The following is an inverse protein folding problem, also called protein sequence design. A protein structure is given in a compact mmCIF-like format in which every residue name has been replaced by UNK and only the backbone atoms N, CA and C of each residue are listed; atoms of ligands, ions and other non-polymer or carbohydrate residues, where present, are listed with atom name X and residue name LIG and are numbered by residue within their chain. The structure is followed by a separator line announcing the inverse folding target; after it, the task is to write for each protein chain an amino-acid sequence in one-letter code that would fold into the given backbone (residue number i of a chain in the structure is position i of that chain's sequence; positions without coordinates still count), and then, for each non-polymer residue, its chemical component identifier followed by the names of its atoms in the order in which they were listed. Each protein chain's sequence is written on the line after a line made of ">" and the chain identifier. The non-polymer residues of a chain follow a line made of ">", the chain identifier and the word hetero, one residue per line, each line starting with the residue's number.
data_IF_203566405650
#
_entry.id   IF_203566405650
#
_cell.length_a   1.000
_cell.length_b   1.000
_cell.length_c   1.000
_cell.angle_alpha   90.00
_cell.angle_beta   90.00
_cell.angle_gamma   90.00
#
_symmetry.space_group_name_H-M   'P 1'
#
loop_
_entity.id
_entity.type
_entity.pdbx_description
1 polymer ?
#
# COMPACT_ATOMS: atom_id res chain seq x y z
N UNK A 1 -15.64 14.50 18.95
CA UNK A 1 -16.44 13.58 17.67
C UNK A 1 -15.54 13.62 16.38
N UNK A 2 -15.31 12.14 16.12
CA UNK A 2 -14.60 12.09 15.20
C UNK A 2 -15.84 12.67 14.15
N UNK A 3 -15.02 12.75 13.16
CA UNK A 3 -15.75 13.14 11.90
C UNK A 3 -16.18 14.76 10.75
N UNK A 4 -15.59 15.46 11.49
CA UNK A 4 -15.49 16.68 10.61
C UNK A 4 -14.06 16.81 10.05
N UNK A 5 -13.18 16.46 10.53
CA UNK A 5 -11.79 16.47 10.28
C UNK A 5 -11.08 15.95 9.66
N UNK A 6 -11.69 14.56 9.47
CA UNK A 6 -10.60 13.13 8.71
C UNK A 6 -11.31 12.93 7.36
N UNK A 7 -10.17 12.97 6.55
CA UNK A 7 -10.24 12.64 5.19
C UNK A 7 -9.69 11.36 4.77
N UNK A 8 -9.91 11.00 3.75
CA UNK A 8 -9.65 9.53 3.15
C UNK A 8 -8.27 9.72 2.20
N UNK A 9 -7.06 9.80 2.16
CA UNK A 9 -6.06 10.32 1.31
C UNK A 9 -5.75 8.35 0.35
N UNK A 10 -6.11 8.15 -0.91
CA UNK A 10 -5.49 7.34 -1.57
C UNK A 10 -4.19 7.59 -2.21
N UNK A 11 -3.57 6.29 -2.40
CA UNK A 11 -2.08 6.54 -3.33
C UNK A 11 -2.07 5.11 -4.03
N UNK A 12 -1.27 5.03 -5.55
CA UNK A 12 -1.36 4.25 -6.18
C UNK A 12 0.21 3.60 -6.26
N UNK A 13 0.54 2.90 -6.26
CA UNK A 13 1.77 2.14 -6.38
C UNK A 13 1.73 0.93 -7.72
N UNK A 14 3.11 0.86 -8.21
CA UNK A 14 3.11 -0.17 -9.44
C UNK A 14 3.69 -1.60 -8.56
N UNK A 15 3.98 -1.36 -7.77
CA UNK A 15 4.73 -2.63 -6.75
C UNK A 15 3.99 -2.60 -5.16
N UNK A 16 4.38 -4.25 -4.90
CA UNK A 16 3.90 -4.37 -3.42
C UNK A 16 4.22 -4.11 -2.71
N UNK A 17 6.36 -4.12 -3.10
CA UNK A 17 7.52 -3.54 -2.28
C UNK A 17 6.93 -2.09 -2.03
N UNK A 18 6.76 -1.24 -2.90
CA UNK A 18 6.49 0.30 -2.63
C UNK A 18 4.78 0.72 -1.79
N UNK A 19 3.79 0.12 -1.62
CA UNK A 19 3.13 -0.26 -1.08
C UNK A 19 3.41 -0.40 0.74
N UNK A 20 3.75 -1.41 0.71
CA UNK A 20 4.75 -2.32 2.18
C UNK A 20 5.14 -0.99 2.79
N UNK A 21 6.32 -0.01 2.07
CA UNK A 21 6.85 0.89 2.47
C UNK A 21 6.23 2.09 2.82
N UNK A 22 4.95 2.50 2.05
CA UNK A 22 4.67 3.25 2.22
C UNK A 22 3.93 3.01 3.82
N UNK A 23 2.89 1.86 4.03
CA UNK A 23 2.43 1.52 5.23
C UNK A 23 3.19 1.56 6.64
N UNK A 24 4.74 1.08 6.48
CA UNK A 24 5.74 0.91 7.31
C UNK A 24 5.61 2.70 7.87
N UNK A 25 5.75 3.61 6.59
CA UNK A 25 6.10 5.09 7.00
C UNK A 25 4.72 5.47 7.47
N UNK A 26 3.97 5.69 7.28
CA UNK A 26 2.67 6.36 8.00
C UNK A 26 2.50 5.36 9.39
N UNK A 27 2.75 4.52 9.58
CA UNK A 27 2.14 3.70 11.01
C UNK A 27 3.76 4.21 11.51
N UNK A 28 4.97 4.22 11.68
CA UNK A 28 5.89 3.98 12.16
C UNK A 28 6.48 5.72 12.27
N UNK A 29 6.33 6.85 11.42
CA UNK A 29 6.81 8.27 11.14
C UNK A 29 5.59 9.36 11.90
N UNK A 30 4.59 8.74 11.15
CA UNK A 30 3.36 9.42 11.74
C UNK A 30 2.54 9.28 12.41
N UNK A 31 2.83 7.41 13.26
CA UNK A 31 2.02 7.18 14.28
C UNK A 31 0.52 6.80 14.12
N UNK A 32 0.11 6.64 12.65
CA UNK A 32 -1.35 6.43 12.00
C UNK A 32 -1.62 5.01 12.10
N UNK A 33 -2.70 5.00 12.93
CA UNK A 33 -3.03 3.23 13.25
C UNK A 33 -3.04 2.61 11.88
N UNK A 34 -2.83 1.24 11.94
CA UNK A 34 -2.42 0.12 10.85
C UNK A 34 -3.78 -0.15 10.96
N UNK A 35 -5.27 -0.16 11.44
CA UNK A 35 -6.39 -0.20 11.20
C UNK A 35 -6.81 0.42 10.26
N UNK A 36 -6.39 1.76 10.48
CA UNK A 36 -6.69 2.93 9.49
C UNK A 36 -6.20 3.00 7.81
N UNK A 37 -5.62 1.80 7.50
CA UNK A 37 -4.50 1.75 6.44
C UNK A 37 -5.47 0.31 5.85
N UNK A 38 -6.13 0.57 4.69
CA UNK A 38 -6.71 -0.26 4.15
C UNK A 38 -5.22 -0.71 2.06
N UNK A 39 -5.54 -1.50 1.90
CA UNK A 39 -4.55 -2.10 0.49
C UNK A 39 -5.27 -2.90 0.06
N UNK A 40 -5.98 -2.48 -1.25
CA UNK A 40 -6.44 -3.13 -2.66
C UNK A 40 -5.94 -3.21 -3.88
N UNK A 41 -5.77 -4.55 -4.50
CA UNK A 41 -5.70 -4.22 -5.85
C UNK A 41 -6.13 -3.69 -6.64
N UNK A 42 -5.91 -2.58 -7.59
CA UNK A 42 -6.14 -1.59 -8.22
C UNK A 42 -6.54 -3.01 -9.87
N UNK A 43 -7.73 -3.35 -9.91
CA UNK A 43 -8.20 -4.68 -10.88
C UNK A 43 -9.03 -5.49 -10.43
N UNK A 44 -9.35 -6.52 -11.01
CA UNK A 44 -10.57 -7.39 -10.92
C UNK A 44 -9.72 -8.72 -11.01
N UNK A 45 -8.82 -8.76 -11.36
CA UNK A 45 -7.96 -9.94 -11.88
C UNK A 45 -6.72 -10.58 -10.58
N UNK A 46 -6.39 -9.18 -9.82
CA UNK A 46 -5.37 -8.84 -8.74
C UNK A 46 -5.94 -9.28 -7.25
N UNK A 47 -6.80 -10.61 -7.21
CA UNK A 47 -7.46 -11.30 -5.85
C UNK A 47 -6.17 -12.01 -4.90
N UNK A 48 -5.02 -11.92 -5.58
CA UNK A 48 -3.56 -12.30 -4.81
C UNK A 48 -3.75 -12.25 -3.28
N UNK A 49 -4.60 -12.02 -2.26
CA UNK A 49 -5.10 -11.65 -1.22
C UNK A 49 -5.16 -13.19 -0.22
N UNK A 50 -4.44 -13.76 -0.67
CA UNK A 50 -4.78 -15.48 0.59
C UNK A 50 -3.36 -15.90 1.02
N UNK A 51 -2.38 -15.51 0.66
CA UNK A 51 -0.92 -16.06 1.08
C UNK A 51 -0.02 -15.57 2.63
N UNK A 52 0.02 -15.87 3.56
CA UNK A 52 0.39 -15.21 4.80
C UNK A 52 2.07 -15.32 4.60
N UNK A 53 2.35 -14.06 5.25
CA UNK A 53 3.29 -13.66 4.82
C UNK A 53 4.68 -14.52 6.04
N UNK A 54 4.99 -15.56 5.62
CA UNK A 54 6.38 -16.38 6.32
C UNK A 54 7.98 -15.95 6.23
N UNK A 55 8.50 -15.15 6.70
CA UNK A 55 9.54 -15.13 6.79
C UNK A 55 10.64 -16.58 6.09
N UNK A 56 11.72 -15.98 5.17
CA UNK A 56 13.08 -17.17 4.87
C UNK A 56 12.30 -18.32 4.62
N UNK A 57 12.09 -18.83 3.23
CA UNK A 57 12.38 -20.05 2.86
C UNK A 57 13.24 -20.09 1.63
N UNK A 58 14.43 -19.99 1.48
CA UNK A 58 15.66 -20.95 0.67
C UNK A 58 15.60 -20.95 -0.40
N UNK A 59 16.41 -20.59 -1.74
CA UNK A 59 17.01 -20.74 -3.21
C UNK A 59 16.40 -22.33 -3.04
N UNK A 60 15.24 -22.62 -3.83
CA UNK A 60 15.46 -24.01 -5.19
C UNK A 60 14.70 -23.39 -6.10
N UNK A 61 16.22 -23.65 -7.24
CA UNK A 61 16.02 -23.73 -8.63
C UNK A 61 15.08 -24.83 -8.61
N UNK A 62 14.28 -24.89 -9.58
CA UNK A 62 13.22 -25.49 -10.18
C UNK A 62 12.13 -25.32 -11.18
N UNK A 63 12.63 -25.63 -12.40
CA UNK A 63 12.16 -25.51 -13.51
C UNK A 63 10.59 -24.98 -13.75
N UNK A 64 9.95 -24.27 -14.73
CA UNK A 64 9.00 -23.70 -15.10
C UNK A 64 8.85 -22.47 -15.32
N UNK A 65 9.07 -22.16 -16.89
CA UNK A 65 8.84 -20.86 -17.04
C UNK A 65 8.23 -20.01 -16.68
N UNK A 66 8.03 -19.49 -16.10
CA UNK A 66 7.50 -18.06 -15.23
C UNK A 66 7.63 -16.93 -16.14
N UNK A 67 6.92 -17.18 -17.71
CA UNK A 67 6.58 -15.90 -18.58
C UNK A 67 4.85 -16.02 -17.98
N UNK A 68 4.65 -14.51 -17.94
CA UNK A 68 2.86 -14.32 -17.87
C UNK A 68 2.59 -14.47 -16.65
N UNK A 69 2.76 -13.79 -15.62
CA UNK A 69 2.40 -13.22 -15.03
C UNK A 69 2.99 -12.03 -14.19
N UNK A 70 3.41 -10.82 -14.87
CA UNK A 70 3.35 -9.61 -14.57
C UNK A 70 2.64 -9.19 -13.46
N UNK A 71 3.07 -9.10 -12.52
CA UNK A 71 2.07 -8.63 -11.26
C UNK A 71 1.99 -7.12 -11.73
N UNK A 72 1.42 -6.64 -13.06
CA UNK A 72 0.59 -5.56 -13.50
C UNK A 72 -0.57 -5.08 -13.09
N UNK A 73 -0.85 -5.63 -11.59
CA UNK A 73 -1.74 -4.78 -10.36
C UNK A 73 -1.53 -3.73 -10.11
N UNK A 74 -1.44 -2.58 -10.44
CA UNK A 74 -1.31 -1.16 -9.76
C UNK A 74 -1.94 -1.54 -8.09
N UNK A 75 -1.49 -1.37 -7.44
CA UNK A 75 -2.07 -1.15 -5.62
C UNK A 75 -2.72 0.02 -5.32
N UNK A 76 -3.54 0.08 -4.69
CA UNK A 76 -3.97 1.43 -3.95
C UNK A 76 -3.78 0.90 -2.59
N UNK A 77 -3.41 2.08 -1.97
CA UNK A 77 -3.47 2.02 -0.60
C UNK A 77 -4.15 3.42 0.02
N UNK A 78 -5.35 3.13 0.45
CA UNK A 78 -6.12 4.20 1.13
C UNK A 78 -5.93 4.37 2.73
N UNK A 79 -6.19 5.29 3.56
CA UNK A 79 -5.53 5.92 4.84
C UNK A 79 -6.72 6.88 5.02
N UNK A 80 -7.43 6.38 6.02
CA UNK A 80 -8.40 7.42 7.12
C UNK A 80 -7.58 8.40 7.94
N UNK A 81 -7.44 9.57 7.83
CA UNK A 81 -6.32 10.46 8.88
C UNK A 81 -7.14 12.27 9.09
N UNK A 82 -6.76 12.45 9.91
CA UNK A 82 -6.80 13.98 10.72
C UNK A 82 -6.51 14.88 9.23
N UNK A 83 -7.14 16.17 9.09
CA UNK A 83 -6.46 16.97 8.17
C UNK A 83 -5.62 17.34 8.51
N UNK A 84 -4.75 17.60 9.71
CA UNK A 84 -3.14 17.69 10.29
C UNK A 84 -2.36 16.95 9.67
N UNK A 85 -2.78 15.57 9.54
CA UNK A 85 -1.70 14.64 8.81
C UNK A 85 -1.71 14.28 7.50
N UNK A 86 -2.99 14.79 6.92
CA UNK A 86 -2.63 15.01 5.47
C UNK A 86 -1.29 15.22 4.69
N UNK A 87 -0.77 16.32 4.67
CA UNK A 87 0.67 16.84 4.33
C UNK A 87 1.71 15.59 4.62
N UNK A 88 1.46 15.05 5.80
CA UNK A 88 2.53 13.93 6.04
C UNK A 88 2.63 13.11 5.42
N UNK A 89 1.24 12.44 5.25
CA UNK A 89 0.91 11.03 4.52
C UNK A 89 1.26 11.33 2.93
N UNK A 90 0.69 12.63 2.52
CA UNK A 90 1.35 12.68 0.78
C UNK A 90 2.31 12.24 0.76
N UNK A 91 3.64 13.02 1.96
CA UNK A 91 4.98 12.48 2.37
C UNK A 91 5.38 11.40 1.91
N UNK A 92 5.47 10.49 2.93
CA UNK A 92 5.33 9.05 3.34
C UNK A 92 4.93 8.27 1.88
N UNK A 93 4.05 8.72 1.21
CA UNK A 93 3.25 8.39 0.01
C UNK A 93 4.29 8.46 -1.20
N UNK A 94 4.83 9.73 -1.40
CA UNK A 94 5.49 10.03 -2.13
C UNK A 94 6.95 9.73 -2.23
N UNK A 95 7.40 9.30 -1.09
CA UNK A 95 8.63 8.50 -0.73
C UNK A 95 8.85 7.59 -0.85
N UNK A 96 8.05 6.60 -0.70
CA UNK A 96 7.39 5.09 -0.88
C UNK A 96 7.75 4.85 -2.21
N UNK A 97 6.92 6.02 -3.44
CA UNK A 97 7.37 5.50 -4.73
C UNK A 97 5.56 5.89 -5.55
N UNK A 98 4.63 6.38 -4.75
CA UNK A 98 3.62 6.56 -4.74
C UNK A 98 2.96 7.41 -6.52
N UNK A 99 2.36 6.82 -7.59
CA UNK A 99 2.11 7.22 -8.84
C UNK A 99 1.20 8.21 -8.82
N UNK A 100 0.40 8.25 -8.50
CA UNK A 100 -0.85 9.26 -7.96
C UNK A 100 -1.29 9.50 -6.82
N UNK A 101 -1.65 10.39 -6.18
CA UNK A 101 -2.17 10.53 -4.79
C UNK A 101 -3.18 11.80 -4.70
N UNK A 102 -4.01 11.33 -4.10
CA UNK A 102 -5.36 11.69 -4.34
C UNK A 102 -6.45 12.09 -2.76
N UNK A 103 -6.95 12.77 -2.90
CA UNK A 103 -8.09 12.72 -1.17
C UNK A 103 -9.14 13.21 -1.27
N UNK A 104 -10.35 12.42 -0.72
CA UNK A 104 -11.92 12.69 -1.47
C UNK A 104 -12.14 13.61 -0.45
#
# INVERSE_FOLDING_TARGET
>A
MPGENEKTLYATFDTREAADRAIEHLVQQYGIDRSDVFVEADGADNTAGTAPSGGDMLNREGEGTRTDAALEGKLKVSVDLALDDMEKAQAAFRDAGARDVSSS
#
